data_IF_619204458724
#
_entry.id   IF_619204458724
#
_cell.length_a   1.000
_cell.length_b   1.000
_cell.length_c   1.000
_cell.angle_alpha   90.00
_cell.angle_beta   90.00
_cell.angle_gamma   90.00
#
_symmetry.space_group_name_H-M   'P 1'
#
loop_
_entity.id
_entity.type
_entity.pdbx_description
1 polymer ?
#
# COMPACT_ATOMS: atom_id res chain seq x y z
N UNK A 1 23.04 -7.57 18.41
CA UNK A 1 22.09 -7.18 18.12
C UNK A 1 21.23 -7.73 17.19
N UNK A 2 19.66 -7.89 16.76
CA UNK A 2 19.24 -8.26 15.52
C UNK A 2 19.37 -7.88 14.29
N UNK A 3 19.21 -9.00 13.23
CA UNK A 3 19.92 -8.55 11.85
C UNK A 3 18.82 -7.24 11.25
N UNK A 4 17.48 -7.15 11.88
CA UNK A 4 16.90 -6.52 11.70
C UNK A 4 17.00 -4.59 12.04
N UNK A 5 17.49 -4.90 13.30
CA UNK A 5 18.31 -3.17 13.90
C UNK A 5 19.80 -3.04 13.17
N UNK A 6 20.14 -4.02 12.89
CA UNK A 6 21.57 -4.09 11.91
C UNK A 6 21.33 -3.21 10.72
N UNK A 7 20.59 -3.94 9.63
CA UNK A 7 19.56 -3.30 8.59
C UNK A 7 19.52 -2.08 8.57
N UNK A 8 18.87 -1.94 9.39
CA UNK A 8 17.92 -0.47 9.70
C UNK A 8 19.18 0.57 10.37
N UNK A 9 20.21 0.29 11.42
CA UNK A 9 21.31 1.64 10.78
C UNK A 9 22.00 1.59 10.25
N UNK A 10 22.28 0.34 9.18
CA UNK A 10 23.02 0.99 7.48
C UNK A 10 22.43 1.55 6.72
N UNK A 11 21.03 1.75 6.59
CA UNK A 11 20.21 2.93 6.22
C UNK A 11 20.84 4.28 5.72
N UNK A 12 21.30 4.64 4.56
CA UNK A 12 21.86 5.71 4.24
C UNK A 12 21.34 6.10 3.02
N UNK A 13 21.98 7.73 2.70
CA UNK A 13 21.26 8.26 1.43
C UNK A 13 21.43 8.08 0.22
N UNK A 14 20.98 7.57 -0.66
CA UNK A 14 21.22 6.96 -2.04
C UNK A 14 20.75 5.71 -1.17
N UNK A 15 19.73 4.86 -0.64
CA UNK A 15 19.27 3.65 -0.62
C UNK A 15 17.80 3.53 -0.98
N UNK A 16 17.28 2.67 -1.43
CA UNK A 16 15.65 2.50 -1.77
C UNK A 16 15.40 1.55 -0.82
N UNK A 17 14.21 2.10 -0.10
CA UNK A 17 14.06 0.93 1.16
C UNK A 17 12.26 1.11 0.97
N UNK A 18 11.82 0.04 1.41
CA UNK A 18 10.25 -0.77 0.99
C UNK A 18 9.48 -0.51 2.06
N UNK A 19 8.31 0.45 2.39
CA UNK A 19 7.85 1.03 3.58
C UNK A 19 5.88 0.26 3.10
N UNK A 20 5.50 0.05 4.44
CA UNK A 20 4.14 -0.01 3.98
C UNK A 20 3.67 1.04 5.66
N UNK A 21 2.31 1.25 4.44
CA UNK A 21 1.43 2.08 5.36
C UNK A 21 0.18 1.71 6.24
N UNK A 22 -0.14 2.01 7.51
CA UNK A 22 -1.01 1.53 7.89
C UNK A 22 -2.22 1.14 7.22
N UNK A 23 -2.48 1.62 6.27
CA UNK A 23 -3.93 1.48 5.01
C UNK A 23 -3.36 0.17 4.28
N UNK A 24 -2.35 -0.40 4.25
CA UNK A 24 -1.10 -1.62 3.57
C UNK A 24 -0.89 -1.12 2.52
N UNK A 25 -1.14 -0.13 2.04
CA UNK A 25 -0.08 0.97 0.64
C UNK A 25 0.86 0.62 0.83
N UNK A 26 1.74 -0.01 -0.60
CA UNK A 26 3.14 0.10 -0.32
C UNK A 26 3.91 1.21 -1.01
N UNK A 27 5.49 1.81 -0.73
CA UNK A 27 6.01 3.03 -0.96
C UNK A 27 7.43 1.94 -0.95
N UNK A 28 7.59 2.52 -2.62
CA UNK A 28 8.77 2.69 -2.57
C UNK A 28 10.02 4.19 -2.43
N UNK A 29 10.72 4.05 -1.17
CA UNK A 29 11.06 4.95 -0.78
C UNK A 29 12.92 5.38 -0.83
N UNK A 30 13.14 6.73 -1.80
CA UNK A 30 14.25 6.52 -1.68
C UNK A 30 14.97 7.71 -0.35
N UNK A 31 15.98 7.30 0.33
CA UNK A 31 16.18 8.09 1.57
C UNK A 31 17.25 9.41 1.01
N UNK A 32 16.60 10.65 1.12
CA UNK A 32 17.76 11.73 0.72
C UNK A 32 18.64 12.33 1.65
N UNK A 33 18.39 11.98 3.32
CA UNK A 33 18.95 12.51 4.75
C UNK A 33 19.01 11.45 5.44
N UNK A 34 19.93 11.63 6.19
CA UNK A 34 20.15 11.05 7.30
C UNK A 34 21.11 10.52 8.20
N UNK A 35 21.17 10.63 10.05
CA UNK A 35 21.79 10.62 10.77
C UNK A 35 21.89 9.48 11.82
N UNK A 36 22.50 9.86 12.56
CA UNK A 36 22.47 8.78 13.78
C UNK A 36 21.17 8.15 14.38
N UNK A 37 20.00 9.38 14.32
CA UNK A 37 18.72 9.15 15.35
C UNK A 37 17.46 9.06 14.25
N UNK A 38 17.67 9.41 12.75
CA UNK A 38 16.57 9.51 12.06
C UNK A 38 16.89 9.82 10.41
N UNK A 39 16.00 9.71 9.55
CA UNK A 39 16.82 9.56 8.31
C UNK A 39 14.79 10.04 7.50
N UNK A 40 15.17 11.05 6.26
CA UNK A 40 14.12 11.31 5.77
C UNK A 40 14.44 10.71 4.36
N UNK A 41 12.82 10.16 3.90
CA UNK A 41 12.46 9.69 2.77
C UNK A 41 11.33 9.84 1.78
N UNK A 42 11.84 10.03 0.24
CA UNK A 42 10.63 10.43 -0.12
C UNK A 42 9.77 9.20 -0.93
N UNK A 43 8.83 8.93 -1.57
CA UNK A 43 8.20 8.29 -2.46
C UNK A 43 8.37 8.49 -3.88
N UNK A 44 8.89 7.53 -4.71
CA UNK A 44 9.57 7.79 -5.84
C UNK A 44 8.37 8.03 -6.78
N UNK A 45 7.34 7.69 -6.62
CA UNK A 45 5.59 7.77 -7.56
C UNK A 45 5.16 9.24 -7.58
N UNK A 46 5.11 9.38 -6.37
CA UNK A 46 4.10 10.57 -5.79
C UNK A 46 4.82 11.46 -4.25
N UNK A 47 6.31 11.56 -4.67
CA UNK A 47 7.12 12.41 -4.30
C UNK A 47 6.51 13.11 -2.58
N UNK A 48 5.77 12.29 -1.81
CA UNK A 48 5.30 12.69 -0.34
C UNK A 48 6.29 11.99 0.39
N UNK A 49 7.05 12.70 1.33
CA UNK A 49 8.00 12.95 2.49
C UNK A 49 7.64 11.78 3.75
N UNK A 50 8.45 11.43 4.34
CA UNK A 50 8.37 10.32 5.44
C UNK A 50 9.52 10.70 6.06
N UNK A 51 9.57 10.67 7.74
CA UNK A 51 10.23 11.42 8.32
C UNK A 51 10.57 9.50 9.23
N UNK A 52 11.68 9.15 9.60
CA UNK A 52 11.71 7.43 10.15
C UNK A 52 12.80 7.42 10.88
N UNK A 53 12.42 6.98 11.96
CA UNK A 53 13.72 6.48 13.47
C UNK A 53 14.34 5.39 12.81
N UNK A 54 15.69 5.13 13.24
CA UNK A 54 15.98 3.88 13.27
C UNK A 54 16.14 2.35 13.65
N UNK A 55 14.60 2.65 14.37
CA UNK A 55 13.59 1.18 14.68
C UNK A 55 13.10 0.90 13.27
N UNK A 56 13.20 1.48 12.34
CA UNK A 56 12.19 1.20 10.84
C UNK A 56 10.40 1.96 11.44
N UNK A 57 10.13 2.60 12.19
CA UNK A 57 9.35 3.21 12.51
C UNK A 57 8.93 4.97 11.61
N UNK A 58 8.22 5.28 10.90
CA UNK A 58 8.29 6.56 10.93
C UNK A 58 7.00 7.32 9.86
N UNK A 59 6.58 8.17 10.05
CA UNK A 59 5.25 9.21 9.43
C UNK A 59 5.64 9.87 8.49
N UNK A 60 4.51 10.07 7.63
CA UNK A 60 4.64 10.89 6.22
C UNK A 60 4.48 12.21 7.07
N UNK A 61 4.88 12.75 6.02
CA UNK A 61 4.97 14.53 6.75
C UNK A 61 4.05 15.36 6.89
N UNK A 62 3.64 15.20 5.46
CA UNK A 62 2.42 15.59 5.32
C UNK A 62 1.21 15.89 5.98
N UNK A 63 0.65 14.47 6.40
CA UNK A 63 -0.59 14.20 7.37
C UNK A 63 -0.27 13.24 8.86
N UNK A 64 0.79 12.74 9.07
CA UNK A 64 1.23 11.91 9.86
C UNK A 64 1.05 10.45 9.98
N UNK A 65 0.78 9.98 8.62
CA UNK A 65 0.14 8.68 8.52
C UNK A 65 1.58 7.41 8.49
N UNK A 66 1.18 6.74 9.69
CA UNK A 66 2.22 6.05 9.68
C UNK A 66 2.74 5.25 8.90
N UNK A 67 4.20 4.85 8.59
CA UNK A 67 4.61 4.16 8.09
C UNK A 67 5.98 3.30 8.37
N UNK A 68 5.61 1.90 7.84
CA UNK A 68 6.95 0.86 8.89
C UNK A 68 8.07 0.40 7.13
N UNK A 69 9.52 0.30 7.64
CA UNK A 69 10.03 -0.17 6.79
C UNK A 69 10.08 -1.55 7.20
N UNK A 70 9.66 -2.34 6.15
CA UNK A 70 9.81 -3.93 5.81
C UNK A 70 10.79 -4.58 5.25
N UNK A 71 11.23 -3.73 4.09
CA UNK A 71 12.61 -4.17 4.00
C UNK A 71 13.60 -3.02 3.13
N UNK A 72 14.69 -3.70 3.33
CA UNK A 72 16.05 -2.81 3.48
C UNK A 72 16.46 -3.22 2.25
N UNK A 73 16.51 -4.32 1.49
CA UNK A 73 17.19 -4.69 0.46
C UNK A 73 17.23 -4.16 -1.11
N UNK A 74 19.03 -4.08 -1.05
CA UNK A 74 19.10 -3.33 -2.42
C UNK A 74 18.73 -4.07 -3.26
N UNK A 75 17.82 -3.26 -4.59
CA UNK A 75 16.61 -3.54 -5.66
C UNK A 75 18.03 -4.02 -6.90
N UNK A 76 17.89 -4.93 -7.73
CA UNK A 76 18.75 -5.24 -8.53
C UNK A 76 19.14 -3.72 -9.40
N UNK A 77 20.25 -3.86 -10.32
CA UNK A 77 20.89 -2.53 -9.93
C UNK A 77 20.03 -1.70 -11.53
N UNK A 78 20.16 -2.84 -12.49
CA UNK A 78 18.99 -2.53 -13.13
C UNK A 78 17.73 -1.64 -13.07
N UNK A 79 16.70 -1.88 -12.03
CA UNK A 79 15.42 -1.48 -11.32
C UNK A 79 16.19 -0.13 -10.40
N UNK A 80 17.40 -0.75 -9.67
CA UNK A 80 17.73 0.75 -8.74
C UNK A 80 17.65 1.94 -10.23
N UNK A 81 18.42 1.83 -11.22
CA UNK A 81 18.72 2.92 -11.98
C UNK A 81 17.62 3.55 -12.58
N UNK A 82 16.39 2.38 -12.44
CA UNK A 82 15.09 2.86 -13.50
C UNK A 82 14.27 3.98 -12.34
N UNK A 83 14.32 3.65 -10.90
CA UNK A 83 14.14 4.34 -9.85
C UNK A 83 14.42 5.45 -9.46
N UNK A 84 15.99 5.84 -9.63
CA UNK A 84 16.43 6.93 -9.76
C UNK A 84 16.25 7.77 -10.54
N UNK A 85 16.31 7.30 -12.20
CA UNK A 85 15.72 8.14 -12.86
C UNK A 85 15.12 8.42 -12.77
N UNK A 86 13.29 7.91 -12.52
CA UNK A 86 12.35 8.08 -12.27
C UNK A 86 11.80 9.55 -11.43
N UNK A 87 12.62 8.72 -10.07
CA UNK A 87 12.73 9.94 -9.20
C UNK A 87 13.13 11.55 -9.69
N UNK A 88 14.19 11.23 -10.68
CA UNK A 88 14.83 12.93 -10.93
C UNK A 88 14.10 13.16 -12.00
N UNK A 89 13.66 12.61 -13.37
CA UNK A 89 12.40 13.00 -14.01
C UNK A 89 11.26 13.54 -13.19
N UNK A 90 10.84 13.01 -12.08
CA UNK A 90 9.70 13.45 -11.85
C UNK A 90 9.84 14.39 -10.49
N UNK A 91 11.14 15.09 -10.53
CA UNK A 91 11.50 16.05 -9.36
C UNK A 91 11.43 17.39 -10.87
N UNK A 92 11.66 17.21 -11.86
CA UNK A 92 11.56 18.45 -12.62
C UNK A 92 9.78 19.02 -13.24
N UNK A 93 8.98 18.19 -12.28
CA UNK A 93 7.80 18.16 -12.57
C UNK A 93 7.19 18.92 -13.78
N UNK A 94 7.39 17.20 -15.05
CA UNK A 94 7.14 17.35 -16.62
C UNK A 94 5.94 17.40 -17.02
N UNK A 95 5.13 18.32 -17.99
CA UNK A 95 4.31 17.91 -18.77
C UNK A 95 4.06 16.70 -19.36
N UNK A 96 2.80 16.83 -19.42
CA UNK A 96 2.69 15.80 -20.54
C UNK A 96 2.82 16.11 -22.06
N UNK A 97 3.18 15.25 -22.86
CA UNK A 97 3.20 13.82 -22.91
C UNK A 97 4.82 13.70 -21.84
N UNK A 98 5.56 14.36 -21.51
CA UNK A 98 7.21 14.00 -20.65
C UNK A 98 6.57 13.40 -19.73
N UNK A 99 5.58 12.94 -19.12
CA UNK A 99 5.25 12.53 -17.80
C UNK A 99 5.04 11.38 -17.24
N UNK A 100 4.99 10.85 -19.29
CA UNK A 100 4.31 9.63 -19.45
C UNK A 100 5.29 8.13 -18.98
N UNK A 101 5.11 7.10 -18.46
CA UNK A 101 5.80 6.14 -17.98
C UNK A 101 6.87 5.77 -18.92
N UNK A 102 8.37 4.98 -18.87
CA UNK A 102 8.39 4.08 -20.09
C UNK A 102 8.05 2.86 -19.59
N UNK A 103 8.32 1.80 -20.10
CA UNK A 103 8.01 0.25 -20.08
C UNK A 103 8.97 -0.04 -18.78
N UNK A 104 10.02 0.27 -18.64
CA UNK A 104 10.85 0.10 -17.44
C UNK A 104 10.03 0.40 -16.04
N UNK A 105 10.10 1.66 -16.33
CA UNK A 105 9.30 2.19 -14.88
C UNK A 105 7.91 1.87 -15.15
N UNK A 106 7.29 1.18 -16.10
CA UNK A 106 5.96 0.65 -15.90
C UNK A 106 5.89 -0.66 -14.90
N UNK A 107 7.01 -1.76 -15.56
CA UNK A 107 6.97 -2.48 -14.64
C UNK A 107 7.56 -2.60 -13.23
N UNK A 108 8.31 -1.35 -12.91
CA UNK A 108 9.02 -1.33 -11.51
C UNK A 108 7.97 -0.68 -10.64
N UNK A 109 6.54 0.41 -11.23
CA UNK A 109 5.62 0.46 -10.31
C UNK A 109 4.52 -0.70 -9.75
N UNK A 110 4.87 -2.22 -11.56
CA UNK A 110 3.65 -3.08 -11.05
C UNK A 110 4.90 -4.12 -10.05
N UNK A 111 5.58 -4.25 -10.30
CA UNK A 111 6.75 -5.56 -9.81
C UNK A 111 7.20 -5.68 -8.46
N UNK A 112 7.84 -3.96 -8.21
CA UNK A 112 8.56 -3.87 -7.15
C UNK A 112 8.44 -4.48 -5.68
N UNK A 113 7.17 -4.35 -5.42
CA UNK A 113 6.50 -4.83 -4.11
C UNK A 113 6.76 -6.30 -3.92
N UNK A 114 6.58 -7.25 -5.16
CA UNK A 114 6.85 -8.89 -4.91
C UNK A 114 8.10 -8.94 -4.76
N UNK A 115 9.08 -8.10 -5.02
CA UNK A 115 10.94 -8.37 -4.83
C UNK A 115 10.86 -7.82 -3.15
N UNK A 116 10.66 -7.30 -2.92
CA UNK A 116 10.83 -6.64 -1.15
C UNK A 116 10.12 -7.21 -0.47
N UNK A 117 8.71 -7.92 -1.06
CA UNK A 117 7.77 -8.82 0.43
C UNK A 117 8.07 -10.21 0.00
N UNK A 118 9.68 -10.63 -0.80
CA UNK A 118 9.92 -11.98 -1.06
C UNK A 118 11.07 -12.12 0.04
N UNK A 119 11.67 -10.26 0.43
CA UNK A 119 12.86 -10.11 1.30
C UNK A 119 12.66 -9.09 2.51
N UNK A 120 11.78 -10.05 3.54
CA UNK A 120 11.52 -9.03 4.53
C UNK A 120 12.85 -8.74 5.74
N UNK A 121 12.57 -7.72 6.75
CA UNK A 121 13.34 -7.50 7.58
C UNK A 121 12.58 -8.62 8.60
N UNK A 122 13.34 -9.19 9.41
CA UNK A 122 12.77 -10.50 10.67
C UNK A 122 12.14 -9.53 10.98
N UNK A 123 10.61 -10.44 11.57
CA UNK A 123 9.69 -9.95 12.73
C UNK A 123 8.75 -8.58 11.72
N UNK A 124 8.54 -8.54 10.33
CA UNK A 124 7.88 -7.67 9.75
C UNK A 124 6.64 -8.03 8.77
N UNK A 125 7.01 -9.35 8.76
CA UNK A 125 6.14 -10.72 8.40
C UNK A 125 4.47 -10.94 8.75
N UNK A 126 4.12 -10.47 9.99
CA UNK A 126 3.28 -9.95 10.55
C UNK A 126 2.25 -8.77 9.91
N UNK A 127 3.33 -7.60 9.84
CA UNK A 127 3.36 -6.27 8.73
C UNK A 127 2.22 -6.49 7.47
N UNK A 128 3.42 -7.34 6.76
CA UNK A 128 2.83 -7.69 5.31
C UNK A 128 2.01 -8.46 4.87
N UNK A 129 1.53 -9.48 6.21
CA UNK A 129 0.54 -10.22 5.99
C UNK A 129 -1.02 -9.43 6.05
N UNK A 130 -0.91 -8.66 6.89
CA UNK A 130 -2.12 -7.72 7.19
C UNK A 130 -2.11 -6.96 5.92
N UNK A 131 -1.03 -6.24 5.69
CA UNK A 131 -1.47 -5.18 3.77
C UNK A 131 -1.66 -5.96 3.49
N UNK A 132 -1.33 -7.13 2.82
CA UNK A 132 -1.94 -8.11 1.65
C UNK A 132 -3.36 -8.56 1.84
N UNK A 133 -3.40 -8.49 3.05
CA UNK A 133 -5.48 -9.06 3.73
C UNK A 133 -6.15 -7.46 3.32
N UNK A 134 -5.70 -6.47 3.54
CA UNK A 134 -6.00 -4.94 3.19
C UNK A 134 -6.17 -4.81 1.83
N UNK A 135 -5.11 -4.65 1.07
CA UNK A 135 -5.14 -5.00 -0.52
C UNK A 135 -5.65 -5.57 -1.60
N UNK A 136 -6.25 -6.82 -0.85
CA UNK A 136 -7.05 -7.82 -1.23
C UNK A 136 -8.52 -7.49 -1.43
N UNK A 137 -8.92 -7.18 0.20
CA UNK A 137 -10.33 -6.61 0.52
C UNK A 137 -10.50 -5.82 -0.29
N UNK A 138 -9.46 -4.49 -0.52
CA UNK A 138 -9.67 -3.13 -1.33
C UNK A 138 -10.24 -3.61 -2.87
N UNK A 139 -9.33 -4.62 -3.20
CA UNK A 139 -9.38 -4.99 -4.56
C UNK A 139 -10.65 -5.89 -4.96
N UNK A 140 -11.52 -6.85 -4.22
CA UNK A 140 -12.78 -7.04 -4.15
C UNK A 140 -13.84 -6.27 -4.24
N UNK A 141 -13.28 -4.95 -3.48
CA UNK A 141 -14.85 -3.82 -3.45
C UNK A 141 -14.60 -3.36 -4.54
N UNK A 142 -13.28 -2.88 -4.89
CA UNK A 142 -13.83 -2.43 -6.55
C UNK A 142 -13.42 -3.35 -7.73
N UNK A 143 -13.54 -4.49 -7.55
CA UNK A 143 -13.78 -5.39 -9.05
C UNK A 143 -15.47 -5.85 -8.69
N UNK A 144 -15.60 -6.07 -7.48
CA UNK A 144 -16.76 -6.47 -7.56
C UNK A 144 -18.00 -5.97 -6.82
N UNK A 145 -18.53 -5.24 -6.28
CA UNK A 145 -18.70 -4.32 -5.35
C UNK A 145 -19.48 -3.13 -5.89
N UNK A 146 -18.14 -2.75 -6.62
CA UNK A 146 -18.62 -0.80 -7.08
C UNK A 146 -17.28 -0.70 -8.13
N UNK A 147 -17.46 -0.99 -9.60
CA UNK A 147 -16.55 -1.14 -10.14
C UNK A 147 -16.39 0.63 -10.83
N UNK A 148 -14.76 0.67 -11.03
CA UNK A 148 -14.63 2.30 -11.50
C UNK A 148 -14.97 2.54 -13.08
N UNK A 149 -15.16 1.46 -14.07
CA UNK A 149 -15.79 1.27 -14.60
C UNK A 149 -17.38 1.86 -15.07
N UNK A 150 -17.56 1.81 -14.64
CA UNK A 150 -19.20 1.77 -14.23
C UNK A 150 -19.96 3.08 -14.79
N UNK A 151 -20.99 2.99 -15.65
CA UNK A 151 -20.74 3.85 -16.55
C UNK A 151 -21.64 5.66 -15.59
N UNK A 152 -22.13 5.26 -14.87
CA UNK A 152 -22.72 6.62 -14.24
C UNK A 152 -22.38 6.20 -12.43
N UNK A 153 -21.93 7.55 -11.84
CA UNK A 153 -21.02 7.90 -10.82
C UNK A 153 -20.16 6.89 -10.37
N UNK A 154 -19.26 6.43 -11.50
CA UNK A 154 -17.94 5.53 -11.21
C UNK A 154 -17.54 6.32 -9.45
N UNK A 155 -16.68 5.23 -8.80
CA UNK A 155 -16.48 5.60 -7.17
C UNK A 155 -15.19 5.77 -7.69
N UNK A 156 -14.90 6.70 -6.71
CA UNK A 156 -13.51 6.98 -6.79
C UNK A 156 -12.47 5.91 -6.42
N UNK A 157 -11.08 6.19 -7.12
CA UNK A 157 -10.17 5.12 -6.43
C UNK A 157 -10.33 4.72 -5.13
N UNK A 158 -10.53 5.65 -4.13
CA UNK A 158 -10.06 5.24 -3.04
C UNK A 158 -11.43 5.44 -1.64
N UNK A 159 -12.35 5.38 -2.43
CA UNK A 159 -13.87 5.25 -1.80
C UNK A 159 -14.09 4.46 -1.07
N UNK A 160 -13.46 3.20 -0.66
CA UNK A 160 -13.58 2.59 0.52
C UNK A 160 -12.56 2.77 1.11
N UNK A 161 -11.06 3.27 1.34
CA UNK A 161 -9.93 2.89 1.93
C UNK A 161 -10.16 2.92 3.75
N UNK A 162 -11.08 3.85 3.82
CA UNK A 162 -11.16 4.12 5.30
C UNK A 162 -12.18 3.13 6.01
N UNK A 163 -12.47 1.89 5.25
CA UNK A 163 -13.15 0.68 6.06
C UNK A 163 -12.93 -0.63 5.60
N UNK A 164 -12.08 -0.30 4.51
CA UNK A 164 -11.11 -1.76 4.60
C UNK A 164 -10.19 -2.09 5.90
N UNK A 165 -10.02 -1.36 6.34
CA UNK A 165 -9.33 -1.92 8.22
C UNK A 165 -10.53 -2.69 8.85
N UNK A 166 -11.39 -2.03 9.12
CA UNK A 166 -12.48 -2.61 9.52
C UNK A 166 -12.99 -3.62 9.25
N UNK A 167 -13.18 -4.00 7.38
CA UNK A 167 -13.71 -5.39 7.11
C UNK A 167 -12.71 -6.40 7.45
N UNK A 168 -11.29 -5.77 7.22
CA UNK A 168 -10.14 -6.84 7.63
C UNK A 168 -10.12 -7.19 9.08
N UNK A 169 -10.47 -6.64 10.00
CA UNK A 169 -10.68 -6.93 11.71
C UNK A 169 -11.74 -7.95 11.82
N UNK A 170 -13.15 -7.98 11.38
CA UNK A 170 -14.05 -8.30 11.01
C UNK A 170 -13.95 -9.81 10.47
N UNK A 171 -13.39 -9.89 9.41
CA UNK A 171 -12.84 -11.08 8.65
C UNK A 171 -11.68 -11.64 9.39
N UNK A 172 -11.09 -11.18 10.06
CA UNK A 172 -9.96 -12.05 11.21
C UNK A 172 -10.63 -12.90 12.20
N UNK A 173 -11.63 -12.01 12.88
CA UNK A 173 -12.37 -12.64 13.68
C UNK A 173 -13.58 -14.06 13.85
N UNK A 174 -13.02 -14.23 12.17
CA UNK A 174 -14.09 -15.24 12.03
C UNK A 174 -15.52 -15.05 11.84
N UNK A 175 -15.69 -14.01 11.24
CA UNK A 175 -17.47 -13.51 11.59
C UNK A 175 -17.96 -14.11 10.05
N UNK A 176 -19.56 -14.25 10.30
CA UNK A 176 -20.19 -14.52 9.37
C UNK A 176 -20.85 -13.52 7.89
N UNK A 177 -21.03 -13.83 6.69
CA UNK A 177 -20.98 -13.12 5.69
C UNK A 177 -22.41 -12.45 6.06
N UNK A 178 -23.34 -12.79 6.59
CA UNK A 178 -24.53 -11.51 6.94
C UNK A 178 -23.65 -10.55 7.81
N UNK A 179 -22.75 -10.83 8.49
CA UNK A 179 -22.46 -9.84 9.25
C UNK A 179 -21.54 -8.96 8.17
N UNK A 180 -20.51 -8.81 7.73
CA UNK A 180 -19.72 -8.16 6.45
C UNK A 180 -20.47 -8.10 5.73
N UNK A 181 -22.23 -8.83 5.54
CA UNK A 181 -23.05 -7.72 4.42
C UNK A 181 -23.88 -6.99 5.14
N UNK A 182 -24.35 -6.80 6.23
CA UNK A 182 -25.03 -5.74 6.84
C UNK A 182 -23.50 -4.40 6.84
N UNK A 183 -22.41 -4.89 7.27
CA UNK A 183 -21.49 -3.23 7.38
C UNK A 183 -21.07 -2.92 5.82
N UNK A 184 -20.94 -3.77 4.91
CA UNK A 184 -20.87 -3.33 3.26
C UNK A 184 -22.45 -2.81 2.92
N UNK A 185 -23.39 -2.84 3.59
CA UNK A 185 -24.86 -2.37 3.36
C UNK A 185 -24.69 -0.88 4.13
N UNK A 186 -24.24 -0.90 5.46
CA UNK A 186 -23.83 0.40 6.21
C UNK A 186 -22.73 1.51 5.55
N UNK A 187 -21.99 0.90 4.72
CA UNK A 187 -20.81 1.55 3.94
C UNK A 187 -21.47 2.12 2.91
N UNK A 188 -21.83 1.36 2.00
CA UNK A 188 -22.94 1.91 0.52
C UNK A 188 -23.75 2.82 1.03
N UNK A 189 -24.65 2.68 2.33
CA UNK A 189 -25.78 3.81 2.45
C UNK A 189 -24.71 5.21 3.38
N UNK A 190 -23.90 5.22 3.84
CA UNK A 190 -23.10 6.35 3.97
C UNK A 190 -22.42 6.99 2.72
N UNK A 191 -21.69 6.26 1.81
CA UNK A 191 -21.17 6.92 1.02
C UNK A 191 -22.09 7.07 -0.13
N UNK A 192 -23.11 7.08 -0.16
CA UNK A 192 -24.56 7.64 -0.91
C UNK A 192 -24.64 6.84 -2.05
N UNK A 193 -24.44 5.28 -2.30
CA UNK A 193 -24.01 4.45 -3.63
C UNK A 193 -25.15 4.22 -4.24
N UNK A 194 -25.45 4.25 -5.61
CA UNK A 194 -26.80 3.28 -6.32
C UNK A 194 -27.46 2.64 -5.92
N UNK A 195 -28.49 2.08 -5.65
CA UNK A 195 -29.21 0.67 -5.53
C UNK A 195 -28.26 -0.14 -5.98
N UNK A 196 -27.73 -0.38 -7.20
CA UNK A 196 -27.62 -1.59 -8.02
C UNK A 196 -26.00 -1.80 -7.21
N UNK A 197 -25.44 -0.58 -6.52
CA UNK A 197 -24.05 -1.63 -5.47
C UNK A 197 -24.96 -1.75 -4.14
N UNK A 198 -25.67 -1.35 -3.64
CA UNK A 198 -26.45 -2.10 -2.59
C UNK A 198 -26.85 -3.57 -2.72
N UNK A 199 -27.48 -3.92 -4.08
CA UNK A 199 -28.00 -5.21 -4.36
C UNK A 199 -26.70 -6.05 -4.73
N UNK A 200 -25.43 -5.62 -4.71
CA UNK A 200 -24.09 -6.39 -4.72
C UNK A 200 -23.76 -7.14 -3.29
N UNK A 201 -23.75 -6.10 -2.37
CA UNK A 201 -23.62 -6.41 -1.00
C UNK A 201 -23.42 -7.80 -0.41
N UNK A 202 -23.87 -8.65 -0.39
CA UNK A 202 -24.50 -9.66 -0.15
C UNK A 202 -23.21 -10.99 -0.73
N UNK A 203 -23.28 -10.40 -2.11
CA UNK A 203 -22.54 -12.18 -2.93
C UNK A 203 -21.05 -11.09 -2.85
N UNK A 204 -20.71 -10.02 -2.45
CA UNK A 204 -19.47 -9.56 -2.39
C UNK A 204 -18.97 -10.02 -1.17
N UNK A 205 -20.36 -9.91 0.30
CA UNK A 205 -19.86 -10.15 1.44
C UNK A 205 -19.21 -11.81 1.69
N UNK A 206 -19.93 -12.85 0.66
CA UNK A 206 -19.67 -14.34 0.51
C UNK A 206 -18.28 -14.17 -0.19
N UNK A 207 -17.74 -13.58 -0.92
CA UNK A 207 -16.51 -13.47 -1.57
C UNK A 207 -15.47 -12.93 -0.75
N UNK A 208 -15.57 -12.02 0.19
CA UNK A 208 -15.14 -11.58 1.32
C UNK A 208 -14.42 -12.80 2.32
N UNK A 209 -15.66 -13.30 2.41
CA UNK A 209 -15.51 -14.46 3.95
C UNK A 209 -14.72 -15.54 3.18
N UNK A 210 -14.96 -16.05 1.43
CA UNK A 210 -14.12 -17.33 1.08
C UNK A 210 -12.58 -16.39 1.09
N UNK A 211 -12.41 -15.25 0.56
CA UNK A 211 -11.00 -14.72 0.83
C UNK A 211 -10.21 -14.92 2.49
N UNK A 212 -11.34 -14.58 3.20
CA UNK A 212 -10.63 -14.82 4.56
C UNK A 212 -10.69 -16.49 5.05
N UNK A 213 -10.99 -17.53 4.57
CA UNK A 213 -10.80 -18.56 4.60
C UNK A 213 -9.36 -19.12 4.11
N UNK A 214 -8.75 -18.74 3.13
CA UNK A 214 -7.55 -18.65 2.55
C UNK A 214 -6.64 -18.32 3.69
N UNK A 215 -6.77 -17.56 4.77
CA UNK A 215 -5.43 -16.53 4.99
C UNK A 215 -5.22 -17.30 6.50
N UNK A 216 -5.29 -19.16 6.32
CA UNK A 216 -4.78 -19.46 7.39
C UNK A 216 -3.48 -20.42 6.85
#
# INVERSE_FOLDING_TARGET
>A
MSSRAQALKAVSVGDLIFGLREDGRPDLLLVYSADDATFLARNIFNRTNFRFSRDGQGRRIEDGQACTIVSTTALPPEQHQVAIGLDRRMSTNPEYPDSRLTEDEIRLVLDHHEFFEARLLPGTEPIVRRAQRLRAVSHILMMELDRADAPESPPSLREYDDHVPALVELLEKQDSSPDVGRLLSDIVALRKRPQRVSERTAAVADSLVRLAQSWT
#
